data_IF_654865105608
#
_entry.id   IF_654865105608
#
_cell.length_a   1.000
_cell.length_b   1.000
_cell.length_c   1.000
_cell.angle_alpha   90.00
_cell.angle_beta   90.00
_cell.angle_gamma   90.00
#
_symmetry.space_group_name_H-M   'P 1'
#
loop_
_entity.id
_entity.type
_entity.pdbx_description
1 polymer ?
#
# COMPACT_ATOMS: atom_id res chain seq x y z
N UNK A 1 62.68 -6.10 -36.25
CA UNK A 1 61.91 -5.48 -37.49
C UNK A 1 60.49 -6.36 -37.85
N UNK A 2 59.27 -5.44 -38.11
CA UNK A 2 58.52 -6.17 -39.24
C UNK A 2 58.65 -5.15 -40.45
N UNK A 3 58.42 -5.29 -41.16
CA UNK A 3 56.86 -5.59 -41.59
C UNK A 3 57.11 -6.97 -42.80
N UNK A 4 55.96 -7.67 -43.69
CA UNK A 4 54.70 -6.72 -43.86
C UNK A 4 53.38 -7.69 -44.06
N UNK A 5 52.48 -7.37 -45.08
CA UNK A 5 51.19 -8.25 -44.96
C UNK A 5 50.86 -8.59 -46.45
N UNK A 6 49.99 -9.56 -46.62
CA UNK A 6 49.19 -10.14 -47.50
C UNK A 6 47.88 -10.73 -47.66
N UNK A 7 46.47 -10.03 -47.82
CA UNK A 7 45.71 -11.10 -47.14
C UNK A 7 44.89 -12.21 -48.66
N UNK A 8 44.49 -13.21 -48.49
CA UNK A 8 43.50 -13.85 -49.26
C UNK A 8 42.32 -14.49 -48.27
N UNK A 9 40.75 -14.34 -48.31
CA UNK A 9 39.68 -14.89 -48.04
C UNK A 9 39.11 -15.91 -48.49
N UNK A 10 38.15 -16.85 -47.71
CA UNK A 10 37.35 -17.27 -48.02
C UNK A 10 36.83 -18.44 -47.13
N UNK A 11 36.23 -18.24 -46.44
CA UNK A 11 34.81 -18.71 -46.70
C UNK A 11 34.27 -20.08 -46.23
N UNK A 12 34.20 -20.58 -44.41
CA UNK A 12 32.65 -22.00 -44.56
C UNK A 12 32.02 -21.06 -43.29
N UNK A 13 30.97 -20.39 -43.77
CA UNK A 13 29.77 -20.23 -43.33
C UNK A 13 28.94 -21.40 -42.35
N UNK A 14 29.20 -21.78 -40.99
CA UNK A 14 28.66 -22.58 -40.35
C UNK A 14 27.21 -21.71 -39.75
N UNK A 15 26.57 -22.03 -40.24
CA UNK A 15 25.26 -20.94 -39.93
C UNK A 15 24.31 -22.06 -38.56
N UNK A 16 25.02 -22.17 -37.67
CA UNK A 16 24.58 -22.47 -36.33
C UNK A 16 23.41 -21.61 -36.14
N UNK A 17 22.17 -21.68 -36.95
CA UNK A 17 20.82 -21.56 -36.17
C UNK A 17 20.56 -22.14 -35.00
N UNK A 18 20.87 -21.66 -34.00
CA UNK A 18 20.48 -21.77 -32.36
C UNK A 18 19.26 -20.78 -32.17
N UNK A 19 18.06 -21.20 -32.47
CA UNK A 19 17.03 -21.43 -32.29
C UNK A 19 16.83 -20.76 -30.50
N UNK A 20 16.80 -19.31 -30.60
CA UNK A 20 16.66 -18.63 -29.45
C UNK A 20 15.26 -18.85 -28.98
N UNK A 21 14.61 -20.12 -29.19
CA UNK A 21 13.50 -20.73 -28.79
C UNK A 21 13.46 -20.39 -27.45
N UNK A 22 12.76 -19.26 -26.44
CA UNK A 22 12.23 -19.55 -25.07
C UNK A 22 12.96 -20.39 -24.35
N UNK A 23 13.97 -20.15 -23.89
CA UNK A 23 14.10 -20.15 -22.13
C UNK A 23 13.21 -19.06 -21.45
N UNK A 24 11.85 -19.03 -21.59
CA UNK A 24 11.06 -18.72 -20.74
C UNK A 24 11.67 -19.16 -19.39
N UNK A 25 12.52 -18.61 -18.79
CA UNK A 25 12.71 -19.06 -17.19
C UNK A 25 11.48 -18.89 -16.41
N UNK A 26 11.22 -20.74 -15.88
CA UNK A 26 9.77 -20.99 -15.38
C UNK A 26 10.41 -20.55 -13.70
N UNK A 27 9.98 -18.85 -13.93
CA UNK A 27 10.18 -18.52 -12.27
C UNK A 27 9.28 -19.84 -11.29
N UNK A 28 9.71 -19.89 -10.17
CA UNK A 28 8.64 -20.77 -9.36
C UNK A 28 7.81 -20.41 -9.08
N UNK A 29 6.42 -20.72 -9.53
CA UNK A 29 5.32 -20.66 -9.40
C UNK A 29 4.76 -20.79 -7.91
N UNK A 30 4.72 -19.28 -7.55
CA UNK A 30 4.89 -19.66 -5.66
C UNK A 30 3.50 -19.26 -5.09
N UNK A 31 1.99 -19.22 -5.87
CA UNK A 31 1.23 -19.83 -4.63
C UNK A 31 0.20 -20.54 -6.26
N UNK A 32 -0.32 -21.67 -5.75
CA UNK A 32 -1.52 -22.59 -6.89
C UNK A 32 -1.32 -22.67 -8.32
N UNK A 33 0.09 -22.16 -8.52
CA UNK A 33 0.38 -21.89 -9.97
C UNK A 33 -0.05 -20.78 -10.70
N UNK A 34 -0.33 -19.45 -9.71
CA UNK A 34 -0.73 -18.38 -10.26
C UNK A 34 0.94 -17.98 -10.34
N UNK A 35 0.57 -17.36 -11.63
CA UNK A 35 2.30 -16.40 -12.49
C UNK A 35 1.71 -14.89 -12.05
N UNK A 36 2.94 -14.24 -11.70
CA UNK A 36 2.91 -12.94 -11.76
C UNK A 36 2.58 -12.26 -13.76
N UNK A 37 2.25 -11.10 -13.76
CA UNK A 37 2.17 -10.46 -15.04
C UNK A 37 3.29 -10.38 -15.35
N UNK A 38 3.21 -10.48 -16.98
CA UNK A 38 5.00 -10.50 -17.66
C UNK A 38 5.32 -9.03 -18.03
N UNK A 39 4.42 -7.87 -18.41
CA UNK A 39 4.12 -6.84 -18.09
C UNK A 39 3.27 -6.22 -17.26
N UNK A 40 3.04 -5.03 -17.25
CA UNK A 40 2.13 -4.13 -16.08
C UNK A 40 1.79 -2.86 -17.50
N UNK A 41 0.40 -2.22 -17.42
CA UNK A 41 0.08 -1.27 -18.53
C UNK A 41 0.84 0.27 -17.80
N UNK A 42 1.54 0.85 -18.73
CA UNK A 42 1.75 2.21 -17.72
C UNK A 42 1.14 2.70 -16.76
N UNK A 43 1.39 2.95 -15.98
CA UNK A 43 0.28 3.96 -15.37
C UNK A 43 0.97 5.42 -15.71
N UNK A 44 -0.46 5.90 -16.47
CA UNK A 44 -0.14 7.48 -16.52
C UNK A 44 0.48 8.06 -15.75
N UNK A 45 1.63 9.15 -15.99
CA UNK A 45 2.40 9.70 -14.39
C UNK A 45 1.07 10.44 -14.21
N UNK A 46 0.86 10.43 -13.00
CA UNK A 46 0.30 11.12 -11.96
C UNK A 46 0.86 12.31 -11.51
N UNK A 47 0.97 13.16 -11.99
CA UNK A 47 1.86 14.42 -12.22
C UNK A 47 1.74 14.57 -10.55
N UNK A 48 2.70 14.89 -10.31
CA UNK A 48 2.86 15.19 -8.84
C UNK A 48 2.27 16.79 -9.10
N UNK A 49 1.42 16.90 -7.84
CA UNK A 49 0.39 18.16 -7.38
C UNK A 49 1.53 19.05 -7.69
N UNK A 50 2.28 19.04 -7.09
CA UNK A 50 3.57 19.74 -6.81
C UNK A 50 4.59 19.68 -7.84
N UNK A 51 3.65 20.09 -9.10
CA UNK A 51 5.01 20.72 -10.16
C UNK A 51 4.08 21.85 -11.12
N UNK A 52 3.40 22.38 -10.78
CA UNK A 52 2.77 23.83 -11.75
C UNK A 52 3.47 24.96 -10.89
N UNK A 53 4.44 25.13 -11.42
CA UNK A 53 5.19 26.49 -11.34
C UNK A 53 4.26 27.63 -11.07
N UNK A 54 4.30 28.53 -10.39
CA UNK A 54 3.52 29.59 -10.26
C UNK A 54 4.20 30.67 -10.82
N UNK A 55 4.29 30.71 -11.99
CA UNK A 55 4.71 31.73 -13.09
C UNK A 55 3.43 32.77 -13.08
N UNK A 56 3.56 34.00 -12.69
CA UNK A 56 3.12 35.29 -12.73
C UNK A 56 1.83 35.13 -12.24
N UNK A 57 1.57 35.30 -10.52
CA UNK A 57 0.55 36.19 -10.28
C UNK A 57 1.11 37.44 -9.51
N UNK A 58 1.38 38.85 -9.77
CA UNK A 58 2.43 39.76 -9.34
C UNK A 58 1.06 40.82 -8.37
N UNK A 59 0.38 40.25 -7.03
CA UNK A 59 -0.23 40.60 -6.02
C UNK A 59 0.48 40.31 -4.52
N UNK A 60 0.81 41.45 -3.66
CA UNK A 60 1.54 41.05 -2.17
C UNK A 60 0.42 40.72 -1.31
N UNK A 61 0.67 39.45 -1.38
CA UNK A 61 -0.30 38.87 -0.48
C UNK A 61 0.96 38.82 0.76
N UNK A 62 0.03 39.03 1.84
CA UNK A 62 0.61 39.51 3.34
C UNK A 62 1.19 37.92 3.93
N UNK A 63 1.87 37.76 4.50
CA UNK A 63 2.37 36.18 5.02
C UNK A 63 2.19 35.96 6.38
N UNK A 64 1.11 35.07 6.10
CA UNK A 64 0.64 34.09 7.56
C UNK A 64 1.66 33.10 7.53
N UNK A 65 2.32 33.17 8.76
CA UNK A 65 3.95 32.17 9.26
C UNK A 65 3.57 31.02 9.69
N UNK A 66 1.98 30.35 9.49
CA UNK A 66 2.02 29.59 10.56
C UNK A 66 1.42 28.09 10.00
N UNK A 67 1.75 28.06 8.45
CA UNK A 67 1.53 26.59 7.81
C UNK A 67 2.64 25.86 7.80
N UNK A 68 2.98 25.50 8.77
CA UNK A 68 4.25 23.77 8.78
C UNK A 68 4.19 22.82 8.76
N UNK A 69 3.26 22.62 7.76
CA UNK A 69 2.94 21.05 7.14
C UNK A 69 2.58 21.36 5.56
N UNK A 70 2.62 21.22 4.53
CA UNK A 70 1.86 20.75 3.32
C UNK A 70 1.93 19.63 3.25
N UNK A 71 0.32 18.72 4.13
CA UNK A 71 0.10 17.56 3.75
C UNK A 71 -0.11 17.63 2.33
N UNK A 72 0.34 16.74 1.29
CA UNK A 72 -0.06 16.70 0.30
C UNK A 72 -1.45 16.10 0.05
N UNK A 73 -2.49 16.93 -0.19
CA UNK A 73 -3.80 16.52 -0.49
C UNK A 73 -3.60 15.65 -1.85
N UNK A 74 -3.65 14.14 -1.29
CA UNK A 74 -3.87 13.10 -2.15
C UNK A 74 -5.17 13.74 -3.25
N UNK A 75 -5.39 13.54 -4.48
CA UNK A 75 -6.39 13.98 -5.15
C UNK A 75 -7.16 13.01 -4.44
N UNK A 76 -8.72 13.73 -4.05
CA UNK A 76 -9.95 12.92 -3.47
C UNK A 76 -10.09 12.16 -4.49
N UNK A 77 -10.24 10.99 -5.29
CA UNK A 77 -11.00 10.28 -6.27
C UNK A 77 -12.31 10.43 -5.69
N UNK A 78 -12.93 11.32 -6.52
CA UNK A 78 -14.34 11.52 -5.94
C UNK A 78 -14.91 10.78 -5.73
N UNK A 79 -14.97 9.40 -6.11
CA UNK A 79 -16.01 8.67 -5.88
C UNK A 79 -14.53 7.02 -6.12
N UNK A 80 -13.92 6.79 -4.97
CA UNK A 80 -12.92 5.59 -5.01
C UNK A 80 -14.19 4.20 -5.07
N UNK A 81 -13.56 3.68 -5.79
CA UNK A 81 -14.59 2.18 -6.25
C UNK A 81 -14.14 0.72 -4.86
N UNK A 82 -15.74 0.66 -4.59
CA UNK A 82 -15.31 -0.51 -3.39
C UNK A 82 -15.92 -1.68 -4.09
N UNK A 83 -14.88 -2.37 -3.64
CA UNK A 83 -14.93 -3.98 -3.86
C UNK A 83 -14.73 -4.88 -2.70
N UNK A 84 -15.97 -5.46 -2.34
CA UNK A 84 -16.42 -6.11 -1.22
C UNK A 84 -16.17 -7.71 -1.18
N UNK A 85 -15.35 -8.20 -0.55
CA UNK A 85 -15.17 -10.00 -0.22
C UNK A 85 -14.92 -10.40 1.25
N UNK A 86 -15.50 -11.45 1.79
CA UNK A 86 -15.27 -12.12 2.95
C UNK A 86 -13.80 -12.08 2.92
N UNK A 87 -13.65 -12.44 4.66
CA UNK A 87 -12.61 -12.81 4.88
C UNK A 87 -12.53 -13.78 6.08
N UNK A 88 -11.44 -14.38 6.31
CA UNK A 88 -11.61 -15.45 7.04
C UNK A 88 -11.58 -14.34 8.92
N UNK A 89 -11.95 -15.01 9.60
CA UNK A 89 -12.46 -14.29 11.04
C UNK A 89 -11.61 -14.08 11.53
N UNK A 90 -10.35 -15.08 11.90
CA UNK A 90 -9.18 -15.04 12.80
C UNK A 90 -8.29 -13.79 12.36
N UNK A 91 -8.74 -13.05 10.68
CA UNK A 91 -7.77 -12.22 9.62
C UNK A 91 -8.02 -10.40 10.56
N UNK A 92 -9.74 -10.60 10.85
CA UNK A 92 -10.40 -9.30 11.06
C UNK A 92 -9.41 -8.70 12.56
N UNK A 93 -9.67 -7.65 12.00
CA UNK A 93 -8.72 -6.90 13.39
C UNK A 93 -7.54 -5.95 12.81
N UNK A 94 -6.60 -5.13 13.57
CA UNK A 94 -5.50 -4.12 13.44
C UNK A 94 -3.94 -5.44 13.52
N UNK A 95 -3.35 -5.52 12.68
CA UNK A 95 -2.15 -6.06 12.70
C UNK A 95 -0.67 -4.96 12.68
N UNK A 96 0.36 -5.25 13.41
CA UNK A 96 1.55 -4.55 13.35
C UNK A 96 2.05 -5.82 12.36
N UNK A 97 3.32 -5.45 11.70
CA UNK A 97 4.46 -5.82 11.41
C UNK A 97 5.61 -5.41 11.43
N UNK A 98 6.53 -5.91 12.06
CA UNK A 98 8.15 -5.51 11.78
C UNK A 98 8.90 -6.14 11.44
N UNK A 99 9.53 -5.65 10.09
CA UNK A 99 9.99 -6.40 9.27
C UNK A 99 9.73 -7.61 8.36
N UNK A 100 10.75 -7.88 6.94
CA UNK A 100 10.56 -9.00 6.41
C UNK A 100 12.10 -9.42 6.38
N UNK A 101 11.15 -11.07 6.19
CA UNK A 101 12.51 -12.06 5.95
C UNK A 101 12.89 -12.44 4.35
N UNK A 102 13.54 -11.80 3.51
CA UNK A 102 13.76 -11.86 2.63
C UNK A 102 14.73 -12.96 2.03
N UNK A 103 13.53 -14.29 1.55
CA UNK A 103 14.27 -15.39 1.25
C UNK A 103 14.95 -15.76 0.13
N UNK A 104 14.64 -14.71 -1.05
CA UNK A 104 15.44 -14.67 -2.21
C UNK A 104 15.19 -13.42 -2.97
N UNK A 105 15.94 -13.02 -3.72
CA UNK A 105 15.77 -12.34 -4.65
C UNK A 105 16.13 -12.45 -6.64
N UNK A 106 15.37 -12.71 -7.34
CA UNK A 106 15.84 -12.79 -8.87
C UNK A 106 16.20 -11.44 -9.62
N UNK A 107 17.51 -10.93 -9.90
CA UNK A 107 17.37 -9.88 -11.31
C UNK A 107 16.59 -11.24 -12.92
N UNK A 108 15.11 -10.52 -12.87
CA UNK A 108 14.58 -11.09 -14.66
C UNK A 108 15.51 -10.36 -15.65
N UNK A 109 16.17 -9.55 -15.77
CA UNK A 109 17.05 -9.01 -16.75
C UNK A 109 18.30 -10.47 -17.22
N UNK A 110 18.64 -11.20 -16.04
CA UNK A 110 19.86 -11.84 -16.00
C UNK A 110 19.36 -13.56 -15.76
N UNK A 111 18.26 -13.58 -15.16
CA UNK A 111 17.53 -15.01 -14.30
C UNK A 111 18.70 -14.79 -13.66
N UNK A 112 19.44 -14.38 -12.52
CA UNK A 112 20.55 -15.13 -11.57
C UNK A 112 19.40 -14.80 -10.55
N UNK A 113 19.17 -15.69 -9.70
CA UNK A 113 18.22 -15.85 -8.17
C UNK A 113 19.71 -15.82 -6.87
N UNK A 114 19.56 -14.81 -6.42
CA UNK A 114 20.37 -14.23 -5.38
C UNK A 114 19.27 -14.78 -4.17
N UNK A 115 19.90 -16.23 -2.76
CA UNK A 115 19.08 -16.39 -1.39
C UNK A 115 19.77 -15.43 -0.77
N UNK A 116 19.48 -14.37 0.24
CA UNK A 116 18.74 -13.87 0.52
C UNK A 116 19.01 -14.09 2.70
N UNK A 117 17.94 -14.26 2.35
CA UNK A 117 17.52 -14.54 4.47
C UNK A 117 18.07 -13.86 5.08
N UNK A 118 18.11 -12.44 4.60
CA UNK A 118 18.05 -11.60 5.66
C UNK A 118 16.81 -10.58 5.97
N UNK A 119 17.07 -9.91 7.34
CA UNK A 119 15.73 -9.52 8.05
C UNK A 119 15.83 -7.86 7.54
N UNK A 120 15.23 -7.19 6.93
CA UNK A 120 15.31 -6.30 6.12
C UNK A 120 14.03 -5.18 7.25
N UNK A 121 14.32 -4.63 8.15
CA UNK A 121 13.33 -3.45 9.08
C UNK A 121 12.58 -3.06 8.19
N UNK A 122 11.23 -2.83 8.65
CA UNK A 122 10.43 -1.95 7.71
C UNK A 122 9.22 -1.99 9.16
N UNK A 123 8.49 -1.08 8.97
CA UNK A 123 7.25 -0.88 9.87
C UNK A 123 5.89 -0.53 8.84
N UNK A 124 5.01 -1.43 9.16
CA UNK A 124 3.35 -1.16 8.64
C UNK A 124 2.39 -1.37 9.66
N UNK A 125 1.36 -0.74 9.96
CA UNK A 125 0.09 -1.27 10.12
C UNK A 125 -1.82 -1.58 9.25
N UNK A 126 -2.01 -2.09 8.99
CA UNK A 126 -2.86 -2.92 8.24
C UNK A 126 -4.11 -3.62 9.02
N UNK A 127 -5.01 -3.07 9.04
CA UNK A 127 -6.58 -3.17 8.81
C UNK A 127 -7.10 -4.13 8.23
N UNK A 128 -7.64 -5.30 8.47
CA UNK A 128 -8.78 -6.32 7.61
C UNK A 128 -10.11 -6.62 8.22
N UNK A 129 -11.01 -6.45 7.56
CA UNK A 129 -12.43 -6.65 8.12
C UNK A 129 -12.78 -5.20 8.58
N UNK A 130 -14.08 -4.82 8.07
CA UNK A 130 -14.81 -3.36 8.49
C UNK A 130 -16.30 -3.32 8.73
N UNK A 131 -16.58 -4.46 8.01
CA UNK A 131 -18.16 -4.98 8.44
C UNK A 131 -18.34 -6.45 8.53
N UNK A 132 -19.89 -6.75 9.38
CA UNK A 132 -20.22 -7.97 9.28
C UNK A 132 -21.27 -8.24 8.64
N UNK A 133 -21.75 -9.35 8.11
CA UNK A 133 -23.29 -9.67 7.66
C UNK A 133 -24.14 -9.81 8.72
N UNK A 134 -25.23 -10.70 8.45
CA UNK A 134 -26.64 -11.22 8.75
C UNK A 134 -25.79 -12.56 9.26
N UNK A 135 -25.05 -12.47 9.37
CA UNK A 135 -24.40 -14.53 9.56
C UNK A 135 -23.57 -13.93 10.64
N UNK A 136 -22.79 -13.12 10.57
CA UNK A 136 -22.00 -12.75 11.15
C UNK A 136 -20.30 -12.84 10.58
N UNK A 137 -20.32 -13.55 9.51
CA UNK A 137 -19.03 -13.46 8.84
C UNK A 137 -18.88 -12.08 8.42
N UNK A 138 -17.30 -12.10 8.50
CA UNK A 138 -16.57 -10.47 8.11
C UNK A 138 -16.34 -10.42 6.81
N UNK A 139 -16.42 -9.08 6.52
CA UNK A 139 -16.37 -8.77 4.68
C UNK A 139 -15.09 -7.15 5.26
N UNK A 140 -14.26 -7.27 4.35
CA UNK A 140 -13.39 -6.04 3.90
C UNK A 140 -13.77 -5.24 3.05
N UNK A 141 -13.77 -3.98 2.75
CA UNK A 141 -13.94 -3.66 1.44
C UNK A 141 -12.35 -3.14 0.60
N UNK A 142 -12.25 -3.07 0.16
CA UNK A 142 -11.32 -2.79 -1.14
C UNK A 142 -11.94 -1.47 -1.83
N UNK A 143 -11.34 -0.60 -0.95
CA UNK A 143 -11.37 0.87 -1.82
C UNK A 143 -10.16 1.11 -2.73
N UNK A 144 -10.22 1.39 -3.81
CA UNK A 144 -9.33 1.80 -5.02
C UNK A 144 -9.50 2.65 -5.63
N UNK A 145 -8.31 3.85 -5.78
CA UNK A 145 -7.10 3.43 -5.18
C UNK A 145 -6.87 3.67 -3.67
N UNK A 146 -6.31 3.29 -3.25
CA UNK A 146 -6.13 3.82 -1.65
C UNK A 146 -4.17 3.48 -1.54
N UNK A 147 -3.97 4.47 -0.28
CA UNK A 147 -2.47 4.52 -0.04
C UNK A 147 -2.26 4.00 1.31
N UNK A 148 -1.31 3.29 1.49
CA UNK A 148 -0.71 2.93 2.75
C UNK A 148 0.71 3.63 2.73
N UNK A 149 1.18 4.03 3.84
CA UNK A 149 2.48 4.62 4.16
C UNK A 149 2.97 3.75 5.30
N UNK A 150 4.18 3.94 5.01
CA UNK A 150 5.57 2.87 5.41
C UNK A 150 6.70 3.43 5.59
N UNK A 151 7.52 2.69 6.41
CA UNK A 151 9.23 3.12 6.20
C UNK A 151 10.08 2.04 6.43
N UNK A 152 11.10 2.22 5.28
CA UNK A 152 12.40 0.82 5.65
C UNK A 152 13.54 1.78 4.96
N UNK A 153 14.21 1.38 5.74
CA UNK A 153 15.95 1.74 5.62
C UNK A 153 15.95 3.42 5.89
N UNK A 154 15.03 3.73 6.23
CA UNK A 154 15.24 5.38 6.36
C UNK A 154 14.42 6.30 5.38
N UNK A 155 14.35 5.25 4.86
CA UNK A 155 12.88 5.74 3.66
C UNK A 155 11.82 5.88 3.82
N UNK A 156 11.22 7.08 3.52
CA UNK A 156 9.39 7.23 3.76
C UNK A 156 9.01 5.86 2.13
N UNK A 157 8.15 5.49 2.55
CA UNK A 157 7.65 4.37 1.00
C UNK A 157 5.61 4.93 1.28
N UNK A 158 5.13 5.21 0.29
CA UNK A 158 4.00 5.13 -0.22
C UNK A 158 3.61 3.89 -1.11
N UNK A 159 2.70 3.49 -0.68
CA UNK A 159 2.18 2.01 -1.55
C UNK A 159 0.65 3.01 -2.33
N UNK A 160 0.87 2.73 -3.04
CA UNK A 160 -1.10 3.33 -3.81
C UNK A 160 -1.37 2.03 -4.66
N UNK A 161 -2.15 1.31 -3.71
CA UNK A 161 -2.76 0.38 -3.99
C UNK A 161 -3.93 0.75 -5.16
N UNK A 162 -3.66 0.43 -7.00
CA UNK A 162 -4.45 0.27 -8.07
C UNK A 162 -5.68 -0.68 -8.41
N UNK A 163 -5.29 -2.00 -7.81
CA UNK A 163 -6.03 -2.83 -7.82
C UNK A 163 -5.36 -3.94 -7.10
N UNK A 164 -6.26 -4.73 -6.17
CA UNK A 164 -6.30 -6.06 -5.22
C UNK A 164 -7.25 -6.49 -6.13
N UNK A 165 -7.18 -8.42 -6.25
CA UNK A 165 -8.24 -9.16 -6.30
C UNK A 165 -8.04 -10.42 -5.37
N UNK A 166 -8.73 -11.34 -5.05
CA UNK A 166 -8.72 -11.99 -4.42
C UNK A 166 -8.69 -13.40 -5.36
N UNK A 167 -7.82 -14.16 -5.21
CA UNK A 167 -7.30 -15.38 -5.81
C UNK A 167 -7.84 -16.64 -4.90
N UNK A 168 -8.08 -16.53 -3.39
CA UNK A 168 -8.65 -17.82 -2.58
C UNK A 168 -9.48 -17.38 -1.27
N UNK A 169 -10.32 -17.36 -0.89
CA UNK A 169 -11.02 -17.01 0.74
C UNK A 169 -11.22 -17.73 0.71
N UNK A 170 -10.67 -18.52 2.03
CA UNK A 170 -11.50 -20.30 2.35
C UNK A 170 -11.54 -19.56 4.79
N UNK A 171 -12.23 -20.17 5.29
CA UNK A 171 -11.91 -19.89 6.50
C UNK A 171 -10.34 -20.09 6.92
N UNK A 172 -9.97 -20.66 6.02
CA UNK A 172 -8.38 -21.03 6.77
C UNK A 172 -7.07 -20.30 6.24
N UNK A 173 -7.38 -20.64 4.88
CA UNK A 173 -6.64 -19.39 3.88
C UNK A 173 -7.21 -17.91 3.23
N UNK A 174 -6.12 -16.81 3.14
CA UNK A 174 -6.21 -15.85 2.11
C UNK A 174 -5.59 -15.52 1.47
N UNK A 175 -5.46 -15.71 0.10
CA UNK A 175 -4.21 -15.47 -1.25
C UNK A 175 -4.92 -14.56 -2.07
N UNK A 176 -4.17 -13.03 -2.08
CA UNK A 176 -4.63 -11.86 -2.78
C UNK A 176 -3.32 -11.46 -3.72
N UNK A 177 -3.73 -11.16 -4.75
CA UNK A 177 -2.75 -10.23 -5.88
C UNK A 177 -3.37 -8.28 -5.75
N UNK A 178 -2.11 -8.34 -5.42
CA UNK A 178 -2.07 -6.63 -5.89
C UNK A 178 -1.60 -5.88 -6.02
N UNK A 179 -1.80 -4.53 -6.82
CA UNK A 179 -0.71 -4.29 -7.44
C UNK A 179 -0.87 -2.95 -6.89
N UNK A 180 0.61 -2.27 -7.11
CA UNK A 180 0.96 -1.04 -5.95
C UNK A 180 1.54 -0.19 -7.16
N UNK A 181 1.51 1.16 -7.79
CA UNK A 181 2.45 2.20 -7.52
C UNK A 181 3.48 2.74 -5.78
N UNK A 182 4.71 2.17 -6.37
CA UNK A 182 5.44 2.74 -5.24
C UNK A 182 5.85 3.52 -5.49
N UNK A 183 6.32 4.47 -4.39
CA UNK A 183 7.06 6.28 -4.49
C UNK A 183 7.93 5.53 -3.30
N UNK A 184 9.03 5.67 -3.56
CA UNK A 184 10.14 6.11 -2.10
C UNK A 184 10.79 7.71 -2.17
N UNK A 185 11.02 8.22 -1.09
CA UNK A 185 11.50 9.30 -0.65
C UNK A 185 12.52 9.24 0.24
N UNK A 186 13.18 10.29 0.21
CA UNK A 186 14.25 10.46 1.28
C UNK A 186 14.44 12.04 2.29
N UNK A 187 13.86 11.96 2.81
CA UNK A 187 13.31 13.67 3.68
C UNK A 187 12.41 14.11 3.03
N UNK A 188 12.79 14.78 1.40
CA UNK A 188 11.37 15.97 1.01
C UNK A 188 11.85 14.90 -0.57
N UNK A 189 12.94 14.29 -0.82
CA UNK A 189 13.09 13.86 -2.47
C UNK A 189 12.81 12.72 -2.64
N UNK A 190 12.42 12.84 -4.00
CA UNK A 190 11.87 11.38 -4.66
C UNK A 190 13.22 10.75 -4.92
N UNK A 191 13.00 9.13 -4.15
CA UNK A 191 14.15 8.55 -4.55
C UNK A 191 14.00 7.66 -5.71
N UNK A 192 12.74 6.89 -5.53
CA UNK A 192 12.43 5.86 -6.75
C UNK A 192 10.43 6.05 -7.36
N UNK A 193 10.48 6.14 -7.84
CA UNK A 193 9.05 5.14 -8.67
C UNK A 193 8.87 4.24 -9.54
N UNK A 194 8.13 3.05 -8.60
CA UNK A 194 8.11 1.84 -9.70
C UNK A 194 6.69 1.21 -9.29
N UNK A 195 6.50 0.20 -9.95
CA UNK A 195 5.07 -0.32 -9.94
C UNK A 195 5.40 -1.90 -9.50
N UNK A 196 4.66 -2.17 -8.69
CA UNK A 196 4.82 -3.90 -8.03
C UNK A 196 3.38 -4.80 -7.89
N UNK A 197 3.58 -5.67 -8.42
CA UNK A 197 2.72 -6.56 -8.07
C UNK A 197 2.58 -7.74 -6.84
N UNK A 198 2.35 -7.33 -5.76
CA UNK A 198 2.35 -8.48 -5.31
C UNK A 198 1.67 -10.22 -5.34
N UNK A 199 1.98 -11.16 -4.63
CA UNK A 199 0.47 -12.30 -5.00
C UNK A 199 1.25 -13.10 -3.54
N UNK A 200 0.39 -12.57 -2.17
CA UNK A 200 0.01 -12.88 -1.27
C UNK A 200 -0.37 -13.62 -0.81
N UNK A 201 0.15 -14.75 0.10
CA UNK A 201 -0.73 -15.99 0.59
C UNK A 201 -0.40 -15.73 2.46
N UNK A 202 -1.81 -15.52 3.27
CA UNK A 202 -1.55 -15.56 4.44
C UNK A 202 -1.92 -16.52 5.18
N UNK A 203 -1.67 -16.93 6.12
CA UNK A 203 -1.80 -17.98 7.00
C UNK A 203 -2.10 -17.89 8.39
N UNK A 204 -3.06 -17.97 9.14
CA UNK A 204 -2.71 -17.87 11.13
C UNK A 204 -1.59 -18.92 11.56
N UNK A 205 -0.73 -18.52 12.32
CA UNK A 205 0.33 -19.19 12.67
C UNK A 205 0.37 -19.33 14.01
N UNK A 206 0.33 -20.90 14.65
CA UNK A 206 -0.10 -20.95 16.50
C UNK A 206 -1.11 -20.17 16.91
N UNK A 207 -0.92 -19.21 17.69
CA UNK A 207 -2.09 -18.54 18.21
C UNK A 207 -3.21 -17.87 17.55
N UNK A 208 -4.27 -17.05 17.82
CA UNK A 208 -5.29 -16.19 17.36
C UNK A 208 -4.41 -14.87 16.72
N UNK A 209 -3.24 -14.75 17.50
CA UNK A 209 -2.57 -13.04 17.45
C UNK A 209 -1.18 -13.05 16.63
N UNK A 210 -0.68 -14.27 15.57
CA UNK A 210 -0.16 -14.31 15.01
C UNK A 210 -0.42 -14.82 13.38
N UNK A 211 -0.08 -14.04 12.25
CA UNK A 211 -0.10 -14.50 10.79
C UNK A 211 1.00 -14.24 9.95
N UNK A 212 1.36 -15.18 9.42
CA UNK A 212 2.48 -15.02 8.47
C UNK A 212 1.46 -14.37 7.27
N UNK A 213 2.03 -13.83 6.22
CA UNK A 213 2.32 -13.48 4.89
C UNK A 213 3.73 -14.13 4.28
N UNK A 214 3.36 -14.83 3.33
CA UNK A 214 4.31 -15.24 2.28
C UNK A 214 4.05 -14.77 0.75
N UNK A 215 4.87 -14.02 0.38
CA UNK A 215 4.86 -13.07 -0.45
C UNK A 215 5.68 -12.94 -2.10
N UNK A 216 5.15 -13.19 -3.27
CA UNK A 216 6.16 -13.25 -4.32
C UNK A 216 5.84 -11.36 -4.81
N UNK A 217 6.53 -10.95 -5.08
CA UNK A 217 6.76 -9.50 -5.45
C UNK A 217 7.56 -9.20 -6.72
N UNK A 218 6.83 -8.84 -7.91
CA UNK A 218 7.42 -8.76 -8.67
C UNK A 218 7.50 -6.92 -9.30
N UNK A 219 8.57 -6.59 -9.39
CA UNK A 219 8.87 -5.01 -9.21
C UNK A 219 9.29 -4.86 -11.15
N UNK A 220 8.35 -3.71 -11.20
CA UNK A 220 8.33 -3.24 -13.01
C UNK A 220 9.17 -1.94 -12.34
N UNK A 221 9.19 -1.52 -13.76
CA UNK A 221 9.59 -0.57 -14.16
C UNK A 221 8.58 0.49 -14.10
N UNK A 222 8.63 1.74 -14.16
CA UNK A 222 7.14 2.62 -14.24
C UNK A 222 6.79 2.42 -15.62
N UNK A 223 7.53 2.05 -16.61
CA UNK A 223 7.12 1.33 -17.71
C UNK A 223 6.35 0.25 -17.67
N UNK A 224 5.85 -0.36 -16.88
CA UNK A 224 6.01 -1.94 -16.69
C UNK A 224 6.11 -2.71 -17.22
N UNK A 225 7.83 -2.39 -17.08
CA UNK A 225 8.91 -3.63 -17.76
C UNK A 225 9.46 -4.69 -16.61
N UNK A 226 9.13 -6.05 -16.19
CA UNK A 226 9.46 -6.36 -15.15
C UNK A 226 10.92 -6.27 -15.08
N UNK A 227 11.85 -6.07 -13.82
CA UNK A 227 12.96 -5.79 -12.89
C UNK A 227 13.53 -6.99 -12.55
N UNK A 228 12.82 -7.15 -11.37
CA UNK A 228 12.80 -8.08 -10.36
C UNK A 228 11.49 -9.19 -9.74
N UNK A 229 12.26 -10.29 -9.92
CA UNK A 229 10.91 -10.78 -8.45
C UNK A 229 11.80 -11.15 -7.33
N UNK A 230 11.18 -11.10 -5.82
CA UNK A 230 11.73 -11.38 -4.42
C UNK A 230 10.50 -12.49 -3.84
N UNK A 231 10.59 -13.15 -3.02
CA UNK A 231 10.35 -13.61 -2.29
C UNK A 231 10.69 -13.48 -0.59
N UNK A 232 9.54 -13.30 -0.21
CA UNK A 232 9.65 -12.57 1.59
C UNK A 232 8.34 -13.44 2.10
N UNK A 233 8.96 -13.27 3.67
CA UNK A 233 7.65 -13.73 4.46
C UNK A 233 7.86 -12.74 5.54
N UNK A 234 6.11 -12.45 6.08
CA UNK A 234 6.00 -11.17 6.79
C UNK A 234 5.56 -11.54 8.28
N UNK A 235 5.84 -11.63 9.20
CA UNK A 235 5.79 -11.79 10.17
C UNK A 235 4.53 -10.65 10.99
N UNK A 236 3.24 -10.85 11.05
CA UNK A 236 2.34 -9.92 11.80
C UNK A 236 1.99 -10.27 13.03
N UNK A 237 1.38 -9.15 14.01
CA UNK A 237 0.94 -9.14 15.51
C UNK A 237 -0.03 -8.43 15.44
N UNK A 238 -1.16 -9.66 16.09
CA UNK A 238 -2.24 -8.56 16.28
C UNK A 238 -2.34 -7.75 17.40
N UNK A 239 -3.35 -6.48 16.79
CA UNK A 239 -2.86 -5.48 18.14
C UNK A 239 -4.26 -4.96 18.33
N UNK A 240 -5.42 -4.82 17.77
CA UNK A 240 -7.09 -4.98 17.91
C UNK A 240 -7.42 -5.64 17.72
N UNK A 241 -8.63 -6.20 18.02
CA UNK A 241 -9.34 -7.40 17.95
C UNK A 241 -10.66 -6.34 16.74
N UNK A 242 -11.61 -7.21 15.57
CA UNK A 242 -12.12 -6.81 15.00
C UNK A 242 -13.24 -6.14 15.49
N UNK A 243 -13.49 -4.45 15.10
CA UNK A 243 -15.01 -3.71 15.29
C UNK A 243 -15.15 -3.54 13.84
N UNK A 244 -16.72 -3.09 14.16
CA UNK A 244 -17.05 -2.57 12.82
C UNK A 244 -17.01 -0.93 12.43
N UNK A 245 -16.01 -0.72 11.37
CA UNK A 245 -16.32 0.34 11.23
C UNK A 245 -17.69 1.13 10.79
N UNK A 246 -18.33 2.05 11.31
CA UNK A 246 -19.15 2.88 10.79
C UNK A 246 -18.97 3.45 9.34
N UNK A 247 -17.75 4.25 8.84
CA UNK A 247 -17.48 4.66 7.61
C UNK A 247 -15.88 4.53 7.86
N UNK A 248 -15.47 5.17 6.27
CA UNK A 248 -14.17 5.16 5.59
C UNK A 248 -14.11 6.04 4.81
N UNK A 249 -13.44 7.20 4.54
CA UNK A 249 -13.31 8.10 3.34
C UNK A 249 -14.80 8.47 2.90
N UNK A 250 -15.47 8.96 4.27
CA UNK A 250 -16.98 9.53 3.67
C UNK A 250 -17.89 8.49 3.24
N UNK A 251 -17.56 7.09 2.99
CA UNK A 251 -18.50 5.94 2.39
C UNK A 251 -18.83 5.16 4.11
N UNK A 252 -20.56 5.64 4.19
CA UNK A 252 -21.22 3.97 5.05
C UNK A 252 -20.77 3.19 4.60
N UNK A 253 -19.98 2.14 5.36
CA UNK A 253 -19.91 0.97 4.87
C UNK A 253 -20.85 -0.02 5.10
N UNK A 254 -21.68 -0.19 6.52
CA UNK A 254 -22.75 -0.70 6.53
C UNK A 254 -24.18 -0.64 5.40
N UNK A 255 -24.09 0.43 4.70
CA UNK A 255 -25.30 0.71 3.72
C UNK A 255 -24.19 0.25 2.50
N UNK A 256 -22.86 0.42 2.38
CA UNK A 256 -22.11 0.18 1.08
C UNK A 256 -22.23 -1.62 0.66
N UNK A 257 -21.96 -2.15 1.99
CA UNK A 257 -21.99 -4.06 2.36
C UNK A 257 -24.04 -3.82 2.10
N UNK A 258 -24.66 -3.86 2.28
CA UNK A 258 -25.65 -3.98 2.03
C UNK A 258 -26.24 -4.00 0.79
N UNK A 259 -26.05 -2.52 0.24
CA UNK A 259 -26.22 -2.81 -1.49
C UNK A 259 -25.41 -3.34 -2.14
N UNK A 260 -24.22 -4.26 -1.59
CA UNK A 260 -23.24 -5.27 -2.68
C UNK A 260 -24.00 -6.17 -2.47
N UNK A 261 -24.26 -6.84 -1.47
CA UNK A 261 -25.18 -7.70 -1.23
C UNK A 261 -26.07 -7.89 -1.96
N UNK A 262 -27.04 -7.20 -1.43
CA UNK A 262 -28.24 -7.31 -2.21
C UNK A 262 -28.04 -7.19 -4.10
N UNK A 263 -27.24 -5.97 -4.84
CA UNK A 263 -26.54 -6.56 -6.37
C UNK A 263 -25.87 -7.39 -6.43
N UNK A 264 -25.73 -8.32 -5.48
CA UNK A 264 -24.89 -9.72 -5.60
C UNK A 264 -25.64 -10.89 -5.87
N UNK A 265 -26.69 -10.75 -5.60
CA UNK A 265 -27.74 -12.23 -5.42
C UNK A 265 -28.03 -12.84 -3.91
N UNK A 266 -27.22 -11.60 -2.61
CA UNK A 266 -26.61 -12.37 -1.52
C UNK A 266 -27.81 -11.86 -0.28
N UNK A 267 -29.02 -11.04 -1.16
CA UNK A 267 -29.40 -10.16 -0.29
C UNK A 267 -30.18 -10.85 1.35
N UNK A 268 -29.86 -12.16 1.73
CA UNK A 268 -29.86 -13.20 2.46
C UNK A 268 -28.96 -12.61 3.75
N UNK A 269 -28.07 -11.98 2.64
CA UNK A 269 -26.83 -11.55 4.14
C UNK A 269 -26.97 -10.54 4.91
N UNK A 270 -27.72 -9.67 3.90
CA UNK A 270 -27.61 -8.31 4.17
C UNK A 270 -28.59 -7.94 5.60
N UNK A 271 -27.97 -7.10 6.45
CA UNK A 271 -28.34 -6.72 7.57
C UNK A 271 -29.81 -5.79 7.20
N UNK A 272 -30.67 -6.40 8.29
CA UNK A 272 -31.83 -5.65 8.05
C UNK A 272 -31.47 -4.46 9.24
N UNK A 273 -31.87 -3.55 8.21
CA UNK A 273 -31.92 -1.95 8.71
C UNK A 273 -33.23 -1.83 9.57
N UNK A 274 -32.98 -1.63 10.64
CA UNK A 274 -34.16 -1.51 11.47
C UNK A 274 -34.53 -0.13 11.15
N UNK A 275 -35.39 -0.07 10.62
CA UNK A 275 -36.14 0.81 10.22
C UNK A 275 -36.22 2.08 11.34
N UNK A 276 -35.66 2.87 11.02
CA UNK A 276 -35.61 4.31 12.22
C UNK A 276 -36.94 4.76 12.60
N UNK A 277 -37.71 4.17 13.23
CA UNK A 277 -39.40 4.87 13.62
C UNK A 277 -38.95 6.20 13.95
N UNK A 278 -39.79 6.79 13.02
CA UNK A 278 -39.35 8.49 13.07
C UNK A 278 -39.75 8.83 14.41
N UNK A 279 -38.98 9.67 14.91
CA UNK A 279 -39.29 9.38 16.92
C UNK A 279 -40.69 10.01 16.77
N UNK A 280 -41.56 9.47 17.53
CA UNK A 280 -43.28 9.89 17.28
C UNK A 280 -43.46 11.49 17.70
N UNK A 281 -43.73 11.90 16.44
CA UNK A 281 -43.69 13.19 16.53
C UNK A 281 -44.71 13.51 17.61
N UNK A 282 -44.82 13.92 18.86
CA UNK A 282 -45.41 13.96 19.81
C UNK A 282 -46.81 14.73 20.12
N UNK A 283 -46.75 15.69 18.65
CA UNK A 283 -48.03 16.63 18.54
C UNK A 283 -48.77 15.92 18.07
N UNK A 284 -49.93 14.99 18.84
CA UNK A 284 -51.16 14.58 19.17
C UNK A 284 -51.70 16.25 19.20
N UNK A 285 -52.08 16.93 18.47
CA UNK A 285 -53.17 17.87 18.42
C UNK A 285 -54.50 17.72 17.98
N UNK A 286 -55.26 17.39 19.36
CA UNK A 286 -56.41 16.46 19.07
C UNK A 286 -57.35 17.26 17.80
N UNK A 287 -57.49 16.22 17.21
CA UNK A 287 -58.43 16.67 15.82
C UNK A 287 -60.05 17.33 16.41
N UNK A 288 -60.54 18.71 16.55
CA UNK A 288 -61.79 18.92 16.53
C UNK A 288 -61.50 20.28 15.44
N UNK A 289 -63.00 19.74 14.63
CA UNK A 289 -63.51 20.88 14.37
C UNK A 289 -62.93 20.44 12.51
N UNK A 290 -63.18 20.54 11.26
CA UNK A 290 -64.76 20.79 10.65
C UNK A 290 -64.55 22.35 10.01
N UNK A 291 -64.91 22.36 8.89
CA UNK A 291 -65.00 23.32 8.35
C UNK A 291 -63.52 24.12 7.77
N UNK A 292 -63.36 24.19 6.69
CA UNK A 292 -63.90 24.81 5.32
C UNK A 292 -62.91 25.13 3.98
N UNK A 293 -63.77 25.05 2.70
CA UNK A 293 -63.56 25.41 1.44
C UNK A 293 -62.93 26.84 1.68
N UNK A 294 -61.74 27.49 0.65
CA UNK A 294 -61.93 28.33 0.04
C UNK A 294 -60.35 28.72 -0.91
N UNK A 295 -60.90 28.88 -1.87
CA UNK A 295 -59.21 29.25 -2.87
C UNK A 295 -59.54 30.54 -3.22
N UNK A 296 -58.09 31.35 -3.19
CA UNK A 296 -57.67 32.30 -4.02
C UNK A 296 -56.25 32.44 -4.14
N UNK A 297 -56.03 32.96 -5.45
CA UNK A 297 -54.37 33.16 -6.06
C UNK A 297 -53.76 34.60 -5.19
N UNK A 298 -52.44 34.19 -4.77
CA UNK A 298 -51.43 35.30 -4.50
C UNK A 298 -50.49 35.42 -4.83
N UNK A 299 -50.09 36.00 -6.09
CA UNK A 299 -48.78 36.30 -6.63
C UNK A 299 -48.15 37.58 -6.11
N UNK A 300 -46.54 37.53 -5.36
CA UNK A 300 -46.03 38.64 -5.73
C UNK A 300 -44.71 38.10 -5.18
N UNK A 301 -43.28 38.57 -5.77
CA UNK A 301 -41.70 38.31 -5.33
C UNK A 301 -41.72 39.16 -4.78
N UNK A 302 -40.41 40.07 -3.88
CA UNK A 302 -39.70 40.96 -3.48
C UNK A 302 -38.13 40.21 -2.75
N UNK A 303 -37.38 40.95 -2.92
CA UNK A 303 -36.03 40.95 -2.22
C UNK A 303 -36.14 41.76 -0.77
N UNK A 304 -34.90 41.21 -0.05
CA UNK A 304 -34.87 41.61 1.19
C UNK A 304 -32.94 41.25 1.80
N UNK A 305 -32.34 42.21 1.75
CA UNK A 305 -31.12 42.44 2.10
C UNK A 305 -31.23 42.78 3.74
N UNK A 306 -30.25 42.40 4.64
CA UNK A 306 -30.50 42.77 5.86
C UNK A 306 -29.53 42.38 7.17
N UNK A 307 -28.67 43.56 7.31
CA UNK A 307 -27.48 43.31 8.19
C UNK A 307 -27.83 44.28 9.44
N UNK A 308 -26.78 44.03 10.67
CA UNK A 308 -26.67 44.39 11.72
C UNK A 308 -27.56 44.37 12.77
N UNK A 309 -26.84 44.17 14.10
CA UNK A 309 -25.71 44.62 14.58
C UNK A 309 -26.06 44.10 16.00
N UNK A 310 -25.11 43.78 17.20
CA UNK A 310 -25.10 44.37 18.52
C UNK A 310 -23.92 43.80 19.57
N UNK A 311 -23.18 44.59 19.69
CA UNK A 311 -21.81 44.53 20.95
C UNK A 311 -23.07 44.57 22.17
N UNK A 312 -22.13 44.82 22.99
CA UNK A 312 -20.93 45.00 23.64
C UNK A 312 -20.02 43.69 24.88
N UNK A 313 -18.69 43.67 24.26
CA UNK A 313 -17.07 44.21 25.20
C UNK A 313 -17.69 43.61 26.87
N UNK A 314 -16.42 43.32 26.83
CA UNK A 314 -15.64 43.08 28.28
C UNK A 314 -14.13 43.13 28.39
N UNK A 315 -13.24 43.86 29.18
CA UNK A 315 -11.95 43.78 28.80
C UNK A 315 -11.27 43.06 30.21
N UNK A 316 -9.83 42.80 29.58
CA UNK A 316 -8.91 42.14 31.60
C UNK A 316 -7.54 41.76 30.59
N UNK A 317 -6.92 42.72 30.26
CA UNK A 317 -5.16 42.37 30.33
C UNK A 317 -4.76 43.40 31.60
N UNK A 318 -3.73 43.07 31.91
CA UNK A 318 -2.26 43.18 31.28
C UNK A 318 -1.04 42.26 32.54
N UNK A 319 -0.12 41.52 31.60
CA UNK A 319 1.45 41.53 32.36
C UNK A 319 1.46 40.28 33.21
N UNK A 320 2.82 39.60 32.40
CA UNK A 320 3.60 38.57 33.49
C UNK A 320 4.25 37.93 32.15
N UNK A 321 5.63 38.08 32.01
CA UNK A 321 7.05 37.96 31.34
C UNK A 321 7.56 37.01 31.61
N UNK A 322 8.26 36.44 30.55
CA UNK A 322 9.36 35.46 31.05
C UNK A 322 10.31 35.05 29.34
N UNK A 323 11.38 35.05 29.54
CA UNK A 323 12.68 35.11 28.38
C UNK A 323 12.96 33.85 29.13
N UNK A 324 13.48 32.57 28.20
CA UNK A 324 15.00 32.01 28.60
C UNK A 324 15.51 31.92 27.37
N UNK A 325 16.71 32.46 26.71
CA UNK A 325 18.11 32.35 26.14
C UNK A 325 17.60 30.55 25.78
N UNK A 326 18.07 30.32 24.91
CA UNK A 326 19.03 29.08 24.49
C UNK A 326 19.65 29.29 23.70
N UNK A 327 20.83 28.87 23.82
CA UNK A 327 22.32 28.84 22.67
C UNK A 327 22.88 27.87 22.63
N UNK A 328 23.56 27.66 21.45
CA UNK A 328 24.15 26.66 21.37
C UNK A 328 23.75 26.09 19.77
N UNK A 329 24.65 25.63 19.02
CA UNK A 329 25.80 25.52 18.62
C UNK A 329 26.34 24.62 18.88
N UNK A 330 26.98 23.91 17.53
CA UNK A 330 27.53 22.25 18.04
C UNK A 330 27.42 21.45 16.60
N UNK A 331 28.68 21.94 16.09
CA UNK A 331 28.56 20.72 14.63
C UNK A 331 29.55 19.30 14.69
N UNK A 332 28.71 18.39 14.05
CA UNK A 332 29.80 17.74 13.51
C UNK A 332 29.43 16.94 12.58
N UNK A 333 30.08 17.09 11.31
CA UNK A 333 30.25 16.86 10.02
C UNK A 333 30.43 15.07 10.03
N UNK A 334 29.11 14.15 9.84
CA UNK A 334 29.58 12.63 9.22
C UNK A 334 29.18 11.82 8.28
N UNK A 335 30.05 11.88 7.17
CA UNK A 335 29.45 10.75 6.00
C UNK A 335 29.05 9.86 6.46
N UNK A 336 27.54 9.76 5.75
CA UNK A 336 27.15 8.48 6.01
C UNK A 336 27.14 8.14 4.55
N UNK A 337 28.11 6.91 3.90
CA UNK A 337 27.94 6.38 2.29
C UNK A 337 26.85 6.45 1.97
N UNK A 338 26.65 6.77 1.06
CA UNK A 338 24.88 6.64 0.25
C UNK A 338 24.77 5.63 -0.27
N UNK A 339 25.07 4.42 0.02
CA UNK A 339 25.13 2.81 -1.16
C UNK A 339 23.82 3.12 -1.92
N UNK A 340 23.48 3.43 -3.11
CA UNK A 340 23.01 2.98 -4.15
C UNK A 340 23.17 1.53 -4.51
N UNK A 341 22.16 0.81 -4.49
CA UNK A 341 22.55 -0.60 -5.13
C UNK A 341 22.78 -0.67 -6.45
N UNK A 342 24.38 -0.07 -7.35
CA UNK A 342 24.94 -0.80 -8.15
C UNK A 342 26.05 -0.97 -7.88
N UNK A 343 26.37 -2.14 -7.36
CA UNK A 343 27.53 -3.03 -7.11
C UNK A 343 28.31 -3.63 -8.78
N UNK A 344 29.05 -3.13 -8.92
CA UNK A 344 29.69 -4.13 -10.01
C UNK A 344 30.33 -5.42 -9.62
N UNK A 345 30.58 -6.10 -10.25
CA UNK A 345 30.35 -7.26 -10.52
C UNK A 345 32.01 -7.73 -10.53
N UNK A 346 33.08 -7.48 -9.06
CA UNK A 346 34.28 -7.97 -8.72
C UNK A 346 34.78 -9.65 -9.21
N UNK A 347 35.26 -10.13 -9.32
CA UNK A 347 35.50 -12.06 -9.50
C UNK A 347 35.28 -12.35 -8.29
N UNK A 348 35.17 -13.77 -7.94
CA UNK A 348 35.71 -14.00 -6.40
C UNK A 348 37.05 -14.77 -6.95
N UNK A 349 37.78 -13.61 -5.59
CA UNK A 349 39.01 -14.42 -5.30
C UNK A 349 39.30 -15.87 -5.22
N UNK A 350 40.22 -16.76 -5.68
CA UNK A 350 40.46 -18.03 -5.58
C UNK A 350 40.55 -18.22 -4.15
N UNK A 351 39.89 -19.71 -3.97
CA UNK A 351 40.14 -20.11 -2.05
C UNK A 351 41.21 -21.00 -2.15
N UNK A 352 41.94 -20.88 -1.45
CA UNK A 352 42.85 -21.68 -1.09
C UNK A 352 42.08 -23.17 -0.45
N UNK A 353 43.06 -24.43 -0.83
CA UNK A 353 42.65 -25.49 -0.58
C UNK A 353 42.15 -25.86 0.75
N UNK A 354 41.18 -26.58 0.69
CA UNK A 354 40.48 -26.69 2.25
C UNK A 354 41.67 -28.27 2.97
N UNK A 355 42.15 -27.89 4.00
CA UNK A 355 42.73 -28.87 4.81
C UNK A 355 42.10 -30.30 5.19
N UNK A 356 42.07 -31.38 4.63
CA UNK A 356 41.53 -32.76 5.10
C UNK A 356 41.48 -33.02 5.93
N UNK A 357 41.03 -32.88 6.88
CA UNK A 357 41.47 -33.92 8.72
C UNK A 357 40.96 -35.58 8.08
N UNK A 358 42.14 -36.39 8.71
CA UNK A 358 41.86 -37.57 8.54
C UNK A 358 40.23 -38.28 9.32
N UNK A 359 39.59 -38.88 8.38
CA UNK A 359 38.49 -39.73 9.28
C UNK A 359 39.27 -40.96 9.75
N UNK A 360 39.20 -41.48 10.51
CA UNK A 360 39.18 -42.22 11.51
C UNK A 360 38.50 -43.63 10.89
N UNK A 361 39.05 -44.41 10.27
CA UNK A 361 37.79 -45.54 10.14
C UNK A 361 37.54 -46.38 11.78
N UNK A 362 36.61 -46.50 11.94
CA UNK A 362 36.26 -47.59 13.32
C UNK A 362 36.32 -49.40 12.27
N UNK A 363 36.64 -49.59 13.46
CA UNK A 363 36.76 -51.11 12.63
C UNK A 363 35.94 -51.93 13.82
N UNK A 364 34.76 -52.35 12.38
CA UNK A 364 33.52 -53.27 13.16
C UNK A 364 33.64 -54.41 14.01
N UNK A 365 34.79 -54.75 14.05
CA UNK A 365 35.82 -56.03 14.91
C UNK A 365 35.97 -55.73 16.40
N UNK A 366 35.64 -55.05 16.83
CA UNK A 366 36.31 -54.83 18.33
C UNK A 366 35.18 -54.95 19.20
N UNK A 367 35.20 -56.23 20.19
CA UNK A 367 33.94 -56.33 21.25
C UNK A 367 34.64 -55.81 22.26
N UNK A 368 34.45 -54.70 22.70
CA UNK A 368 34.80 -54.26 23.92
C UNK A 368 33.45 -52.91 24.18
#
# INVERSE_FOLDING_TARGET
MRPHNLKIASCIAAAFLVSLNGLSGMCATLYGGVNHSDFLAPVDPVQPAAQQNPVQQTAPLTVDPTLGASRSRAATVDNPAIEWFPIPSWMAGKWSKKGDITQSVTDLRTGITTPMNEFIEDYMTVTWGYQKDSQGNVWHANLVPSERLGESQGKNVSFLIVNLRILEATPQNLATRTHYVVRETIGRELSDIFQQESLTHYQLVGSNDRMDAISSNRVFSYQGQPKRDGKLISHYTKSTNFEPLQSKQGIDLATSLNDYLRTHNMAALAKQVSAVTPPANGNSFGNGNSFGNDSSFGNSNSFGNGMAGGNPNWNGNPNGGGNPNWSGNGSSNQNFNNRSFQQTLQRPAQQSPVRQTPVQQIDPNNPF
#
